data_IF_538793268831
#
_entry.id   IF_538793268831
#
_cell.length_a   1.000
_cell.length_b   1.000
_cell.length_c   1.000
_cell.angle_alpha   90.00
_cell.angle_beta   90.00
_cell.angle_gamma   90.00
#
_symmetry.space_group_name_H-M   'P 1'
#
loop_
_entity.id
_entity.type
_entity.pdbx_description
1 polymer ?
#
# COMPACT_ATOMS: atom_id res chain seq x y z
N UNK A 1 13.05 -6.96 -3.45
CA UNK A 1 13.50 -7.53 -2.04
C UNK A 1 12.72 -6.71 -1.32
N UNK A 2 12.05 -7.94 -0.54
CA UNK A 2 11.52 -6.93 0.85
C UNK A 2 12.07 -7.01 2.27
N UNK A 3 11.58 -5.76 2.57
CA UNK A 3 12.22 -5.04 3.71
C UNK A 3 11.95 -5.68 5.32
N UNK A 4 12.53 -5.66 5.93
CA UNK A 4 12.17 -5.95 7.51
C UNK A 4 11.50 -4.56 7.94
N UNK A 5 10.24 -4.80 9.14
CA UNK A 5 9.67 -3.32 9.67
C UNK A 5 9.10 -4.07 11.06
N UNK A 6 9.34 -3.65 12.17
CA UNK A 6 8.50 -3.91 13.52
C UNK A 6 7.79 -3.14 13.78
N UNK A 7 6.54 -3.58 14.04
CA UNK A 7 5.60 -2.26 14.94
C UNK A 7 4.63 -3.26 15.67
N UNK A 8 4.44 -2.19 16.92
CA UNK A 8 4.06 -2.50 17.86
C UNK A 8 4.87 -4.28 18.25
N UNK A 9 5.63 -4.17 18.28
CA UNK A 9 6.35 -5.48 18.63
C UNK A 9 6.19 -6.85 17.85
N UNK A 10 5.54 -6.85 16.30
CA UNK A 10 5.35 -7.61 15.50
C UNK A 10 5.87 -7.29 14.31
N UNK A 11 7.01 -8.45 13.88
CA UNK A 11 8.03 -8.00 12.72
C UNK A 11 6.71 -8.27 11.36
N UNK A 12 7.26 -7.58 10.53
CA UNK A 12 6.11 -7.56 9.43
C UNK A 12 7.58 -7.86 8.25
N UNK A 13 7.33 -8.49 7.29
CA UNK A 13 8.20 -8.25 5.82
C UNK A 13 6.85 -7.45 4.95
N UNK A 14 7.72 -6.16 4.03
CA UNK A 14 7.25 -5.41 3.30
C UNK A 14 8.10 -5.00 1.97
N UNK A 15 7.45 -5.21 0.60
CA UNK A 15 7.76 -4.88 -0.83
C UNK A 15 7.24 -4.20 -1.41
N UNK A 16 7.65 -3.08 -2.15
CA UNK A 16 7.23 -2.05 -2.89
C UNK A 16 7.59 -2.60 -4.34
N UNK A 17 6.59 -2.73 -5.43
CA UNK A 17 6.71 -2.85 -6.52
C UNK A 17 7.21 -2.03 -7.68
N UNK A 18 8.03 -2.29 -8.32
CA UNK A 18 9.15 -1.22 -9.06
C UNK A 18 8.26 -0.42 -10.11
N UNK A 19 6.95 -1.82 -11.00
CA UNK A 19 6.71 -1.42 -11.56
C UNK A 19 5.54 -0.65 -11.19
N UNK A 20 4.63 0.59 -11.66
CA UNK A 20 3.86 1.23 -11.77
C UNK A 20 2.29 0.64 -12.73
N UNK A 21 1.15 0.22 -11.74
CA UNK A 21 -0.22 -0.27 -12.22
C UNK A 21 -0.98 0.60 -12.43
N UNK A 22 -1.72 0.77 -13.61
CA UNK A 22 -2.66 1.61 -14.00
C UNK A 22 -4.19 1.29 -13.35
N UNK A 23 -4.80 2.09 -12.14
CA UNK A 23 -6.32 1.34 -11.84
C UNK A 23 -7.05 3.04 -12.49
N UNK A 24 -7.80 2.93 -12.51
CA UNK A 24 -8.94 4.39 -13.49
C UNK A 24 -8.02 5.33 -13.77
N UNK A 25 -7.05 5.05 -14.50
CA UNK A 25 -6.31 6.10 -15.57
C UNK A 25 -5.20 6.86 -14.92
N UNK A 26 -5.27 6.12 -13.69
CA UNK A 26 -4.01 6.67 -12.37
C UNK A 26 -2.86 6.13 -12.23
N UNK A 27 -1.46 6.10 -12.04
CA UNK A 27 -0.13 5.44 -12.03
C UNK A 27 -0.44 5.09 -10.27
N UNK A 28 -0.25 3.51 -10.38
CA UNK A 28 0.07 3.22 -8.53
C UNK A 28 0.62 2.38 -8.33
N UNK A 29 2.35 2.12 -7.40
CA UNK A 29 2.86 1.45 -7.10
C UNK A 29 2.16 0.08 -5.59
N UNK A 30 2.07 -0.64 -6.50
CA UNK A 30 2.02 -2.31 -5.14
C UNK A 30 2.77 -1.94 -3.91
N UNK A 31 2.44 -1.81 -2.67
CA UNK A 31 3.04 -2.23 -1.28
C UNK A 31 2.41 -3.99 -0.76
N UNK A 32 3.24 -4.49 -0.78
CA UNK A 32 3.21 -5.78 -0.08
C UNK A 32 3.57 -5.93 1.55
N UNK A 33 3.10 -6.39 2.38
CA UNK A 33 2.63 -6.20 4.09
C UNK A 33 2.48 -8.04 4.11
N UNK A 34 3.52 -8.38 4.59
CA UNK A 34 2.86 -9.69 5.22
C UNK A 34 3.35 -9.97 6.35
N UNK A 35 3.26 -10.47 7.34
CA UNK A 35 3.85 -11.31 8.68
C UNK A 35 5.16 -11.69 8.72
N UNK A 36 6.08 -11.25 9.72
CA UNK A 36 7.64 -11.76 8.72
C UNK A 36 7.44 -13.11 9.38
N UNK A 37 7.06 -13.78 10.41
CA UNK A 37 7.20 -15.10 10.38
C UNK A 37 6.34 -16.55 9.82
N UNK A 38 5.29 -15.79 9.64
CA UNK A 38 4.67 -16.74 8.52
C UNK A 38 3.49 -15.88 7.53
N UNK A 39 3.25 -16.20 6.03
CA UNK A 39 2.41 -15.49 5.12
C UNK A 39 1.34 -16.44 5.36
N UNK A 40 0.48 -15.94 5.95
CA UNK A 40 -0.99 -16.57 6.55
C UNK A 40 -1.73 -15.56 6.25
N UNK A 41 -1.71 -14.18 5.86
CA UNK A 41 -2.59 -13.42 5.49
C UNK A 41 -1.89 -12.28 4.33
N UNK A 42 -2.30 -11.66 3.39
CA UNK A 42 -1.12 -10.34 2.98
C UNK A 42 -1.78 -9.33 2.56
N UNK A 43 -0.93 -8.00 2.99
CA UNK A 43 -2.02 -7.19 2.86
C UNK A 43 -1.26 -6.05 1.10
N UNK A 44 -2.22 -5.77 1.11
CA UNK A 44 -1.67 -5.17 -0.94
C UNK A 44 -2.33 -3.72 -0.59
N UNK A 45 -1.35 -2.85 -1.10
CA UNK A 45 -2.04 -1.44 -0.71
C UNK A 45 -1.29 -0.55 -2.19
N UNK A 46 -2.25 -0.45 -2.78
CA UNK A 46 -2.13 0.39 -3.72
C UNK A 46 -1.89 2.21 -3.63
N UNK A 47 -0.72 2.25 -3.64
CA UNK A 47 -0.30 3.69 -3.47
C UNK A 47 -0.04 4.79 -4.31
N UNK A 48 -0.63 5.61 -4.49
CA UNK A 48 -0.62 6.62 -5.76
C UNK A 48 0.47 6.86 -5.80
N UNK A 49 1.24 7.32 -7.50
CA UNK A 49 2.47 7.15 -7.46
C UNK A 49 2.42 7.84 -8.98
N UNK A 50 2.58 9.43 -9.45
CA UNK A 50 2.61 10.05 -10.65
C UNK A 50 3.96 9.75 -10.97
N UNK A 51 3.92 9.32 -12.29
CA UNK A 51 5.35 9.22 -13.07
C UNK A 51 5.55 10.05 -13.32
N UNK A 52 6.96 10.68 -13.23
CA UNK A 52 6.94 12.25 -13.81
C UNK A 52 7.09 11.36 -15.42
N UNK A 53 7.77 10.75 -16.05
CA UNK A 53 7.97 10.92 -17.50
C UNK A 53 6.57 10.35 -17.91
N UNK A 54 5.50 10.04 -17.39
CA UNK A 54 4.04 10.32 -17.97
C UNK A 54 3.55 11.32 -18.17
N UNK A 55 4.33 12.79 -17.83
CA UNK A 55 3.80 14.06 -17.78
C UNK A 55 5.16 14.81 -18.47
N UNK A 56 5.91 14.26 -19.58
CA UNK A 56 6.86 14.93 -19.80
C UNK A 56 5.98 15.85 -21.47
N UNK A 57 6.13 16.95 -21.18
CA UNK A 57 5.71 18.05 -22.05
C UNK A 57 4.23 18.61 -21.33
N UNK A 58 4.00 18.49 -20.11
CA UNK A 58 2.85 18.88 -19.31
C UNK A 58 3.82 20.49 -18.57
N UNK A 59 3.20 21.31 -18.94
CA UNK A 59 3.69 22.78 -18.23
C UNK A 59 3.57 22.60 -16.60
N UNK A 60 2.72 21.52 -16.12
CA UNK A 60 2.64 21.56 -14.47
C UNK A 60 2.78 20.20 -13.98
N UNK A 61 4.24 19.99 -13.80
CA UNK A 61 4.36 19.14 -12.68
C UNK A 61 4.72 19.34 -11.19
N UNK A 62 3.98 20.51 -10.90
CA UNK A 62 3.49 20.52 -9.62
C UNK A 62 2.69 19.66 -8.84
N UNK A 63 1.95 18.95 -9.37
CA UNK A 63 0.80 17.77 -9.14
C UNK A 63 1.47 16.13 -9.00
N UNK A 64 2.76 16.44 -9.33
CA UNK A 64 3.22 14.98 -9.05
C UNK A 64 3.53 14.68 -7.60
N UNK A 65 2.64 13.88 -7.23
CA UNK A 65 2.97 12.62 -6.16
C UNK A 65 3.45 11.79 -6.19
N UNK A 66 5.14 11.93 -6.20
CA UNK A 66 6.14 10.96 -6.09
C UNK A 66 6.10 10.44 -4.32
N UNK A 67 5.16 9.54 -3.71
CA UNK A 67 4.96 9.60 -2.50
C UNK A 67 6.34 8.74 -1.36
N UNK A 68 7.40 9.13 -0.90
CA UNK A 68 8.32 8.37 -0.76
C UNK A 68 7.40 7.28 0.47
N UNK A 69 7.82 5.84 -0.32
CA UNK A 69 7.59 4.71 0.12
C UNK A 69 8.58 4.42 1.75
N UNK A 70 8.25 5.04 2.74
CA UNK A 70 9.58 4.47 3.82
C UNK A 70 8.91 3.91 4.56
N UNK A 71 9.52 3.25 5.75
CA UNK A 71 9.23 2.21 7.11
C UNK A 71 7.91 3.55 7.67
N UNK A 72 8.57 4.34 7.91
CA UNK A 72 7.37 5.39 8.28
C UNK A 72 5.67 4.90 7.92
N UNK A 73 5.90 5.26 6.37
CA UNK A 73 4.30 4.79 5.87
C UNK A 73 3.90 3.64 6.09
N UNK A 74 5.08 2.77 5.83
CA UNK A 74 4.60 1.11 6.10
C UNK A 74 4.19 0.87 7.22
N UNK A 75 4.94 1.72 8.48
CA UNK A 75 3.93 1.32 9.99
C UNK A 75 2.65 1.85 10.33
N UNK A 76 2.62 3.17 9.47
CA UNK A 76 1.37 4.06 9.32
C UNK A 76 0.24 3.06 9.04
N UNK A 77 -0.13 2.30 7.64
CA UNK A 77 -0.41 1.31 6.92
C UNK A 77 -0.95 0.21 7.96
N UNK A 78 0.35 -0.04 7.83
CA UNK A 78 0.13 -1.21 9.32
C UNK A 78 -0.56 -1.22 10.32
N UNK A 79 -0.56 -0.05 11.22
CA UNK A 79 -1.55 0.50 12.24
C UNK A 79 -2.73 0.71 11.90
N UNK A 80 -2.92 1.31 10.56
CA UNK A 80 -4.29 1.42 9.85
C UNK A 80 -5.02 0.49 9.29
N UNK A 81 -4.84 -0.84 9.00
CA UNK A 81 -5.30 -1.92 8.35
C UNK A 81 -5.49 -2.95 9.95
N UNK A 82 -4.65 -2.74 10.89
CA UNK A 82 -4.89 -3.72 12.11
C UNK A 82 -6.56 -3.39 12.84
N UNK A 83 -6.30 -2.10 12.82
CA UNK A 83 -7.68 -1.34 12.95
C UNK A 83 -8.79 -1.81 11.96
N UNK A 84 -8.58 -1.73 10.85
CA UNK A 84 -9.71 -1.91 9.80
C UNK A 84 -10.00 -3.49 9.61
N UNK A 85 -9.35 -4.24 10.89
CA UNK A 85 -9.65 -5.71 10.90
C UNK A 85 -8.85 -6.71 10.09
N UNK A 86 -7.57 -6.13 9.33
CA UNK A 86 -6.59 -7.04 9.32
C UNK A 86 -5.88 -7.66 9.85
N UNK A 87 -5.59 -9.19 10.29
CA UNK A 87 -5.32 -10.06 11.35
C UNK A 87 -3.88 -11.28 10.68
N UNK A 88 -3.05 -10.42 10.61
CA UNK A 88 -2.14 -11.39 9.30
C UNK A 88 -1.06 -12.69 10.10
N UNK A 89 -1.73 -12.92 11.30
CA UNK A 89 -1.41 -14.07 12.11
C UNK A 89 -2.53 -15.42 11.84
N UNK A 90 -3.48 -14.63 11.41
CA UNK A 90 -4.77 -16.28 11.31
C UNK A 90 -4.37 -15.98 9.45
N UNK A 91 -5.21 -17.53 9.65
CA UNK A 91 -5.01 -17.45 7.86
C UNK A 91 -6.42 -16.84 6.96
N UNK A 92 -6.03 -16.44 6.40
CA UNK A 92 -7.48 -15.14 5.62
C UNK A 92 -6.93 -15.22 4.10
N UNK A 93 -7.82 -14.55 3.34
CA UNK A 93 -7.65 -13.94 2.19
C UNK A 93 -6.50 -12.46 2.03
N UNK A 94 -6.22 -12.31 0.73
CA UNK A 94 -5.25 -10.89 0.82
C UNK A 94 -6.01 -9.61 0.65
N UNK A 95 -6.02 -9.06 1.84
CA UNK A 95 -7.15 -7.50 2.06
C UNK A 95 -6.24 -6.67 1.02
N UNK A 96 -7.18 -5.61 0.21
CA UNK A 96 -6.70 -4.95 -0.53
C UNK A 96 -6.93 -3.17 0.04
N UNK A 97 -6.52 -2.76 -0.32
CA UNK A 97 -6.93 -0.93 0.22
C UNK A 97 -5.83 -0.45 -1.13
N UNK A 98 -6.62 0.96 -0.94
CA UNK A 98 -5.84 2.35 -1.94
C UNK A 98 -5.74 3.11 -0.54
N UNK A 99 -4.28 3.74 -0.59
CA UNK A 99 -3.72 4.33 0.01
C UNK A 99 -4.09 5.76 -0.63
N UNK A 100 -5.49 6.88 -0.01
CA UNK A 100 -5.14 7.98 -0.13
C UNK A 100 -4.15 8.96 0.30
N UNK A 101 -4.47 10.32 -0.28
CA UNK A 101 -3.50 11.47 0.27
C UNK A 101 -3.31 11.78 1.55
N UNK A 102 -4.61 11.51 2.05
CA UNK A 102 -4.49 11.94 3.72
C UNK A 102 -3.88 10.98 4.50
N UNK A 103 -3.36 9.79 3.20
CA UNK A 103 -2.42 8.58 4.24
C UNK A 103 -3.78 7.29 4.91
N UNK A 104 -5.28 7.81 4.17
CA UNK A 104 -6.65 6.90 4.68
C UNK A 104 -6.34 5.80 3.79
N UNK A 105 -6.31 4.29 4.66
CA UNK A 105 -6.97 3.12 3.81
C UNK A 105 -8.24 3.00 3.17
N UNK A 106 -8.29 2.30 2.13
CA UNK A 106 -10.06 2.45 1.37
C UNK A 106 -9.80 1.06 0.94
N UNK A 107 -10.98 0.47 1.44
CA UNK A 107 -10.97 -0.84 1.40
C UNK A 107 -11.55 -0.84 -0.69
N UNK A 108 -10.70 -1.78 -0.99
CA UNK A 108 -10.82 -2.29 -2.64
C UNK A 108 -11.88 -3.46 -3.03
N UNK A 109 -11.80 -4.16 -1.58
CA UNK A 109 -12.79 -5.36 -2.09
C UNK A 109 -14.04 -5.32 -1.09
N UNK A 110 -14.62 -3.93 -0.81
CA UNK A 110 -15.81 -3.77 -0.05
C UNK A 110 -17.05 -4.40 -0.89
N UNK A 111 -17.80 -5.49 -0.78
CA UNK A 111 -18.88 -5.63 -1.58
C UNK A 111 -19.38 -3.83 -1.27
N UNK A 112 -19.80 -3.16 -2.35
CA UNK A 112 -20.76 -2.67 -2.45
C UNK A 112 -21.81 -3.22 -1.90
N UNK A 113 -22.77 -3.37 -0.94
CA UNK A 113 -24.07 -4.01 -0.77
C UNK A 113 -25.14 -2.94 -1.52
N UNK A 114 -25.61 -3.36 -2.50
CA UNK A 114 -26.79 -3.31 -3.41
C UNK A 114 -27.90 -4.48 -2.73
#
# INVERSE_FOLDING_TARGET
>A
MARLLTVEGVSYRWSLQGRSESLGGLAYRLLTVVWAEATRQALHVWIRHDDPWLHVGDVDASALETRSVGPGLVGRVVTLARAAGWEPEKRGPTLKFLLEEDARLVALDAPRGD
#
